data_IF_187552678943
#
_entry.id   IF_187552678943
#
_cell.length_a   1.000
_cell.length_b   1.000
_cell.length_c   1.000
_cell.angle_alpha   90.00
_cell.angle_beta   90.00
_cell.angle_gamma   90.00
#
_symmetry.space_group_name_H-M   'P 1'
#
loop_
_entity.id
_entity.type
_entity.pdbx_description
1 polymer ?
#
# COMPACT_ATOMS: atom_id res chain seq x y z
N UNK A 1 4.61 -27.29 -1.63
CA UNK A 1 4.33 -28.82 -2.21
C UNK A 1 4.80 -28.80 -3.36
N UNK A 2 5.87 -30.01 -3.57
CA UNK A 2 6.71 -30.28 -4.50
C UNK A 2 6.00 -30.65 -6.05
N UNK A 3 4.58 -30.85 -5.68
CA UNK A 3 4.02 -31.46 -6.84
C UNK A 3 3.42 -29.90 -7.64
N UNK A 4 3.72 -28.91 -7.32
CA UNK A 4 3.07 -27.62 -7.69
C UNK A 4 4.27 -27.41 -9.00
N UNK A 5 5.20 -27.60 -7.67
CA UNK A 5 6.54 -27.01 -8.69
C UNK A 5 7.12 -28.24 -10.11
N UNK A 6 6.81 -28.80 -9.94
CA UNK A 6 6.64 -30.45 -10.82
C UNK A 6 5.60 -29.93 -12.04
N UNK A 7 4.39 -29.49 -11.77
CA UNK A 7 3.52 -29.15 -12.74
C UNK A 7 3.65 -27.69 -13.71
N UNK A 8 4.29 -26.99 -12.66
CA UNK A 8 4.51 -25.31 -13.51
C UNK A 8 6.01 -25.55 -14.26
N UNK A 9 6.93 -26.76 -14.09
CA UNK A 9 8.04 -27.04 -14.75
C UNK A 9 7.50 -27.91 -16.23
N UNK A 10 6.35 -28.86 -16.07
CA UNK A 10 6.12 -29.36 -17.54
C UNK A 10 5.76 -28.41 -18.32
N UNK A 11 4.80 -27.60 -17.81
CA UNK A 11 3.75 -26.84 -18.66
C UNK A 11 4.86 -25.68 -19.05
N UNK A 12 5.86 -25.52 -18.89
CA UNK A 12 7.07 -24.45 -19.33
C UNK A 12 7.93 -25.36 -20.73
N UNK A 13 7.88 -26.51 -20.39
CA UNK A 13 8.84 -27.76 -21.24
C UNK A 13 8.02 -27.92 -22.41
N UNK A 14 6.72 -27.59 -22.64
CA UNK A 14 5.52 -27.81 -23.61
C UNK A 14 5.47 -26.42 -24.09
N UNK A 15 6.12 -25.67 -24.09
CA UNK A 15 6.01 -24.42 -24.68
C UNK A 15 4.29 -23.33 -24.48
N UNK A 16 3.94 -23.91 -23.71
CA UNK A 16 2.80 -23.05 -23.31
C UNK A 16 3.37 -21.67 -22.33
N UNK A 17 2.76 -20.25 -23.00
CA UNK A 17 2.91 -19.10 -22.46
C UNK A 17 2.08 -19.38 -21.05
N UNK A 18 2.69 -18.98 -19.82
CA UNK A 18 1.92 -19.10 -18.71
C UNK A 18 1.73 -17.29 -18.27
N UNK A 19 0.06 -17.57 -18.25
CA UNK A 19 -0.33 -15.87 -17.93
C UNK A 19 -1.17 -16.28 -19.34
N UNK A 20 -2.61 -14.83 -18.97
CA UNK A 20 -3.43 -14.53 -19.91
C UNK A 20 -2.87 -13.22 -20.02
N UNK A 21 -2.70 -12.90 -21.35
CA UNK A 21 -1.59 -11.55 -21.93
C UNK A 21 -3.04 -10.56 -22.73
N UNK A 22 -4.19 -11.44 -22.58
CA UNK A 22 -5.70 -10.68 -23.56
C UNK A 22 -6.43 -9.76 -22.90
N UNK A 23 -6.29 -10.02 -21.53
CA UNK A 23 -6.92 -9.11 -20.54
C UNK A 23 -6.57 -8.21 -19.82
N UNK A 24 -5.61 -8.12 -19.97
CA UNK A 24 -3.86 -7.51 -18.84
C UNK A 24 -4.78 -6.34 -18.43
N UNK A 25 -4.66 -5.02 -19.20
CA UNK A 25 -5.08 -4.15 -19.10
C UNK A 25 -6.44 -2.98 -18.37
N UNK A 26 -7.56 -3.69 -18.70
CA UNK A 26 -9.16 -3.78 -17.89
C UNK A 26 -9.00 -4.20 -16.48
N UNK A 27 -8.68 -5.56 -16.19
CA UNK A 27 -8.09 -6.29 -15.06
C UNK A 27 -6.92 -5.17 -14.33
N UNK A 28 -6.08 -4.63 -14.82
CA UNK A 28 -4.78 -3.47 -13.97
C UNK A 28 -5.69 -2.61 -13.62
N UNK A 29 -6.80 -1.96 -14.61
CA UNK A 29 -7.06 -1.10 -14.64
C UNK A 29 -8.36 -0.88 -13.12
N UNK A 30 -9.36 -2.08 -13.04
CA UNK A 30 -9.85 -2.39 -12.39
C UNK A 30 -9.29 -2.80 -10.75
N UNK A 31 -7.65 -3.61 -10.96
CA UNK A 31 -7.14 -3.82 -9.89
C UNK A 31 -6.78 -2.33 -9.23
N UNK A 32 -6.46 -1.65 -9.98
CA UNK A 32 -5.85 0.03 -9.85
C UNK A 32 -6.83 0.76 -8.93
N UNK A 33 -8.25 0.35 -9.25
CA UNK A 33 -9.43 1.33 -8.87
C UNK A 33 -9.33 1.14 -7.32
N UNK A 34 -9.41 -0.55 -7.11
CA UNK A 34 -9.56 -1.17 -5.55
C UNK A 34 -8.70 -0.56 -4.76
N UNK A 35 -7.15 -1.14 -5.57
CA UNK A 35 -5.95 -0.62 -4.34
C UNK A 35 -6.18 1.41 -3.92
N UNK A 36 -6.76 1.88 -4.72
CA UNK A 36 -6.70 3.50 -4.63
C UNK A 36 -7.83 3.37 -3.43
N UNK A 37 -9.15 2.87 -3.65
CA UNK A 37 -10.13 2.82 -2.94
C UNK A 37 -9.85 2.19 -1.35
N UNK A 38 -9.08 1.33 -1.69
CA UNK A 38 -8.56 0.82 -0.02
C UNK A 38 -7.51 1.57 0.71
N UNK A 39 -6.37 2.61 -0.22
CA UNK A 39 -5.64 3.39 0.01
C UNK A 39 -6.53 4.40 0.73
N UNK A 40 -7.44 5.10 -0.05
CA UNK A 40 -7.95 6.13 0.61
C UNK A 40 -8.80 5.82 1.80
N UNK A 41 -9.60 4.82 1.83
CA UNK A 41 -9.99 4.11 2.99
C UNK A 41 -8.97 4.23 4.32
N UNK A 42 -7.86 3.22 4.13
CA UNK A 42 -6.79 3.66 5.24
C UNK A 42 -6.04 4.70 5.75
N UNK A 43 -6.48 5.94 4.41
CA UNK A 43 -5.51 7.19 4.73
C UNK A 43 -6.83 8.02 5.98
N UNK A 44 -8.00 7.55 5.55
CA UNK A 44 -9.13 8.33 6.22
C UNK A 44 -9.30 7.34 7.86
N UNK A 45 -8.94 6.09 8.02
CA UNK A 45 -8.55 5.60 9.23
C UNK A 45 -7.59 5.97 10.41
N UNK A 46 -6.52 6.55 9.42
CA UNK A 46 -5.36 6.64 10.17
C UNK A 46 -5.36 8.22 10.54
N UNK A 47 -5.63 9.08 9.52
CA UNK A 47 -5.58 10.67 9.94
C UNK A 47 -5.97 11.06 11.13
N UNK A 48 -7.08 10.85 12.00
CA UNK A 48 -7.28 11.47 13.09
C UNK A 48 -5.94 11.05 13.74
N UNK A 49 -5.57 9.70 13.84
CA UNK A 49 -4.12 9.19 15.12
C UNK A 49 -2.93 10.40 14.59
N UNK A 50 -2.95 10.83 13.20
CA UNK A 50 -1.80 11.79 12.86
C UNK A 50 -2.19 13.21 13.52
N UNK A 51 -3.10 13.52 13.01
CA UNK A 51 -4.16 14.89 13.57
C UNK A 51 -3.55 15.06 15.19
N UNK A 52 -3.91 14.10 15.93
CA UNK A 52 -3.52 13.79 17.32
C UNK A 52 -2.11 14.20 17.52
N UNK A 53 -1.09 13.78 16.37
CA UNK A 53 0.18 13.74 17.21
C UNK A 53 0.64 15.12 16.64
N UNK A 54 0.18 15.73 15.36
CA UNK A 54 0.24 16.99 14.76
C UNK A 54 0.09 17.74 16.00
N UNK A 55 -1.16 18.20 16.84
CA UNK A 55 -1.29 18.86 18.11
C UNK A 55 -0.46 18.70 19.24
N UNK A 56 0.09 17.61 19.29
CA UNK A 56 0.80 17.53 20.63
C UNK A 56 2.51 17.96 19.96
N UNK A 57 2.49 18.73 19.14
CA UNK A 57 3.71 19.74 18.33
C UNK A 57 4.69 18.94 17.18
N UNK A 58 4.18 17.64 17.18
CA UNK A 58 5.16 17.28 16.36
C UNK A 58 4.47 17.33 14.45
N UNK A 59 5.33 18.21 13.90
CA UNK A 59 4.55 18.11 12.61
C UNK A 59 5.28 17.47 11.52
N UNK A 60 7.16 17.27 11.53
CA UNK A 60 7.80 17.05 10.30
C UNK A 60 7.10 15.32 10.44
N UNK A 61 7.38 15.08 8.84
CA UNK A 61 7.06 13.76 8.21
C UNK A 61 8.02 12.60 9.36
N UNK A 62 9.10 12.71 9.13
CA UNK A 62 9.78 12.19 10.08
C UNK A 62 9.72 11.57 11.72
N UNK A 63 9.61 12.89 12.39
CA UNK A 63 8.47 13.00 13.70
C UNK A 63 7.10 12.27 13.83
N UNK A 64 6.61 12.34 12.56
CA UNK A 64 4.90 11.44 12.41
C UNK A 64 5.71 10.18 12.35
N UNK A 65 6.23 9.51 11.35
CA UNK A 65 6.31 8.48 11.03
C UNK A 65 7.14 7.72 12.52
N UNK A 66 8.35 8.00 13.03
CA UNK A 66 8.51 8.04 14.74
C UNK A 66 7.06 7.68 15.84
N UNK A 67 6.33 8.56 15.72
CA UNK A 67 5.90 8.85 16.48
C UNK A 67 4.61 7.77 16.16
N UNK A 68 4.25 7.27 15.34
CA UNK A 68 3.46 6.25 14.92
C UNK A 68 3.90 5.23 15.18
N UNK A 69 5.13 4.96 14.80
CA UNK A 69 5.87 3.36 15.06
C UNK A 69 5.73 3.12 17.05
N UNK A 70 5.98 4.01 17.84
CA UNK A 70 5.97 4.22 18.73
C UNK A 70 5.01 3.69 19.56
N UNK A 71 3.63 4.70 19.17
CA UNK A 71 2.38 4.21 19.00
C UNK A 71 1.50 2.30 18.96
N UNK A 72 2.55 1.63 18.17
CA UNK A 72 2.41 0.50 17.88
C UNK A 72 1.54 0.40 16.32
N UNK A 73 1.28 1.37 15.66
CA UNK A 73 0.49 1.56 14.59
C UNK A 73 1.05 1.19 13.45
N UNK A 74 0.21 0.44 12.49
CA UNK A 74 1.07 -0.68 11.81
C UNK A 74 0.51 0.08 10.23
N UNK A 75 1.06 -0.06 8.94
CA UNK A 75 0.76 0.34 7.80
C UNK A 75 -0.40 -0.81 7.48
N UNK A 76 -1.09 -0.65 6.22
CA UNK A 76 -2.02 -1.07 5.61
C UNK A 76 -1.48 -2.64 5.19
N UNK A 77 -0.33 -2.67 5.00
CA UNK A 77 0.30 -4.06 4.50
C UNK A 77 1.31 -5.09 5.81
N UNK A 78 1.02 -4.19 7.40
CA UNK A 78 1.45 -4.43 8.62
C UNK A 78 3.30 -3.85 8.92
N UNK A 79 3.48 -3.40 8.10
CA UNK A 79 4.82 -2.61 8.03
C UNK A 79 5.12 -1.64 8.99
N UNK A 80 6.43 -1.28 9.27
CA UNK A 80 6.41 0.01 10.03
C UNK A 80 6.16 1.10 8.73
N UNK A 81 5.75 2.64 9.82
CA UNK A 81 5.96 3.74 9.22
C UNK A 81 7.16 4.56 8.58
N UNK A 82 7.11 4.91 7.15
CA UNK A 82 8.45 5.65 6.87
C UNK A 82 7.54 7.05 6.66
N UNK A 83 8.58 7.49 6.20
CA UNK A 83 8.60 9.18 5.42
C UNK A 83 7.75 9.50 4.76
N UNK A 84 7.88 8.58 3.26
CA UNK A 84 6.91 8.20 2.17
C UNK A 84 5.52 7.61 2.47
N UNK A 85 5.00 6.76 3.68
CA UNK A 85 4.08 6.56 4.12
C UNK A 85 3.36 7.77 4.29
N UNK A 86 3.89 8.49 5.26
CA UNK A 86 2.93 9.72 6.23
C UNK A 86 2.90 10.76 5.00
N UNK A 87 3.68 10.86 3.75
CA UNK A 87 3.19 12.05 2.84
C UNK A 87 2.53 11.44 2.01
N UNK A 88 2.19 10.24 1.53
CA UNK A 88 0.96 9.51 0.59
C UNK A 88 -0.06 9.39 1.67
N UNK A 89 -0.06 9.33 2.49
CA UNK A 89 -1.26 9.68 3.31
C UNK A 89 -1.77 11.02 3.62
N UNK A 90 -1.05 11.93 4.07
CA UNK A 90 -1.25 13.22 3.98
C UNK A 90 -1.64 13.91 2.43
N UNK A 91 -1.54 13.58 1.31
CA UNK A 91 -1.26 13.95 -0.24
C UNK A 91 -3.00 13.40 -0.43
N UNK A 92 -3.18 12.35 -0.09
CA UNK A 92 -4.70 12.06 0.04
C UNK A 92 -5.94 12.95 0.26
N UNK A 93 -5.68 13.57 1.28
CA UNK A 93 -6.15 14.65 2.58
C UNK A 93 -6.12 15.96 2.30
N UNK A 94 -5.03 16.75 1.76
CA UNK A 94 -4.73 17.48 1.19
C UNK A 94 -4.12 17.66 0.07
N UNK A 95 -4.89 17.83 -1.03
CA UNK A 95 -4.71 18.00 -2.33
C UNK A 95 -3.53 19.41 -2.65
N UNK A 96 -3.20 20.16 -1.80
CA UNK A 96 -2.93 21.49 -2.31
C UNK A 96 -1.70 22.05 -1.29
N UNK A 97 -0.68 21.09 -1.03
CA UNK A 97 0.74 21.62 -0.86
C UNK A 97 1.63 20.39 -0.95
N UNK A 98 1.64 20.12 -2.33
CA UNK A 98 3.28 19.82 -2.56
C UNK A 98 3.21 20.53 -3.89
#
# INVERSE_FOLDING_TARGET
SERTKAALASRKTTGLKLGNPTNTAEAAAKGRRISVLEADQFAQAVLPIIESIRRSGITSLRGLAIALNNRGVRTARNGQWQVSNVRNVLARHSPMLL
#
